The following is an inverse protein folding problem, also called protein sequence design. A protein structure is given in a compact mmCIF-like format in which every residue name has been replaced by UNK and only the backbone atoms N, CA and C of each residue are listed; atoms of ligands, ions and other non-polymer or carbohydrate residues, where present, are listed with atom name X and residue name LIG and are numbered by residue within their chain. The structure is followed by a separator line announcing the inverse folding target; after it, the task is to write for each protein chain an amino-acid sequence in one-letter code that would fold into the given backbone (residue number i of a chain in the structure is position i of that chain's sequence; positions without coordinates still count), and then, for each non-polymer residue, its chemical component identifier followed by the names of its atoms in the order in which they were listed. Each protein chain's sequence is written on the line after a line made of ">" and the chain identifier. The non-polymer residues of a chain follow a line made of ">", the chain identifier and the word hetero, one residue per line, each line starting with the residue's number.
data_IF_247804046855
#
_entry.id   IF_247804046855
#
_cell.length_a   1.000
_cell.length_b   1.000
_cell.length_c   1.000
_cell.angle_alpha   90.00
_cell.angle_beta   90.00
_cell.angle_gamma   90.00
#
_symmetry.space_group_name_H-M   'P 1'
#
loop_
_entity.id
_entity.type
_entity.pdbx_description
1 polymer ?
#
# COMPACT_ATOMS: atom_id res chain seq x y z
N UNK A 1 4.71 -11.17 9.99
CA UNK A 1 3.71 -10.60 11.43
C UNK A 1 2.16 -10.48 9.81
N UNK A 2 1.25 -11.15 9.53
CA UNK A 2 0.23 -10.88 9.25
C UNK A 2 -0.50 -9.68 9.43
N UNK A 3 -0.82 -8.87 8.87
CA UNK A 3 -1.49 -7.17 9.41
C UNK A 3 -3.26 -8.17 8.94
N UNK A 4 -3.70 -8.28 10.58
CA UNK A 4 -5.23 -8.83 10.85
C UNK A 4 -5.37 -7.36 10.80
N UNK A 5 -5.91 -7.04 9.60
CA UNK A 5 -7.18 -5.94 9.90
C UNK A 5 -8.69 -6.84 10.09
N UNK A 6 -9.21 -5.74 11.13
CA UNK A 6 -10.56 -5.66 11.34
C UNK A 6 -11.60 -5.96 9.56
N UNK A 7 -12.39 -6.80 9.35
CA UNK A 7 -13.55 -6.80 8.79
C UNK A 7 -14.32 -5.65 8.38
N UNK A 8 -15.09 -5.78 7.33
CA UNK A 8 -16.12 -4.36 7.71
C UNK A 8 -16.95 -3.88 8.55
N UNK A 9 -17.24 -5.45 8.98
CA UNK A 9 -18.74 -5.01 9.98
C UNK A 9 -18.01 -4.39 11.41
N UNK A 10 -16.74 -5.48 11.66
CA UNK A 10 -16.02 -5.28 12.81
C UNK A 10 -16.05 -3.53 13.01
N UNK A 11 -15.25 -3.49 11.96
CA UNK A 11 -15.14 -1.80 11.99
C UNK A 11 -16.04 -0.87 12.10
N UNK A 12 -17.07 -1.70 11.25
CA UNK A 12 -18.50 -0.62 11.60
C UNK A 12 -19.35 -0.63 12.93
N UNK A 13 -18.98 -1.61 13.59
CA UNK A 13 -19.78 -1.95 14.58
C UNK A 13 -18.57 -0.86 15.72
N UNK A 14 -17.59 -1.04 15.98
CA UNK A 14 -16.33 -0.04 16.59
C UNK A 14 -16.75 1.47 16.41
N UNK A 15 -17.02 1.58 14.97
CA UNK A 15 -17.36 3.33 14.95
C UNK A 15 -18.74 3.44 15.77
N UNK A 16 -19.82 2.92 15.18
CA UNK A 16 -21.35 3.34 15.62
C UNK A 16 -21.07 3.20 17.23
N UNK A 17 -20.19 1.82 18.16
CA UNK A 17 -20.40 2.34 19.23
C UNK A 17 -19.47 3.53 20.06
N UNK A 18 -18.50 4.24 19.18
CA UNK A 18 -18.08 4.99 19.44
C UNK A 18 -18.93 6.32 19.51
N UNK A 19 -20.00 6.93 18.35
CA UNK A 19 -20.62 7.37 18.18
C UNK A 19 -21.89 7.25 19.22
N UNK A 20 -22.46 6.11 19.46
CA UNK A 20 -23.06 5.84 20.91
C UNK A 20 -22.71 6.90 22.18
N UNK A 21 -21.33 6.02 22.24
CA UNK A 21 -20.65 6.81 23.52
C UNK A 21 -20.84 8.03 23.53
N UNK A 22 -20.21 8.76 22.66
CA UNK A 22 -20.72 10.21 22.23
C UNK A 22 -21.98 10.75 22.46
N UNK A 23 -22.81 10.41 21.86
CA UNK A 23 -24.21 10.45 22.41
C UNK A 23 -24.99 10.72 23.45
N UNK A 24 -24.22 9.26 24.37
CA UNK A 24 -24.74 9.17 25.14
C UNK A 24 -23.87 9.81 26.38
N UNK A 25 -22.80 10.61 26.42
CA UNK A 25 -22.37 11.68 27.18
C UNK A 25 -22.61 12.70 27.35
N UNK A 26 -23.42 13.48 26.02
CA UNK A 26 -23.99 14.55 26.34
C UNK A 26 -25.28 14.54 27.24
N UNK A 27 -26.05 13.64 27.44
CA UNK A 27 -27.13 13.07 28.35
C UNK A 27 -27.27 12.48 29.67
N UNK A 28 -26.03 11.93 30.03
CA UNK A 28 -25.47 11.65 31.21
C UNK A 28 -25.02 12.06 31.86
N UNK A 29 -25.07 12.14 33.81
CA UNK A 29 -24.64 12.65 34.87
C UNK A 29 -23.18 13.17 34.49
N UNK A 30 -22.30 14.14 34.92
CA UNK A 30 -20.76 14.75 34.20
C UNK A 30 -19.78 13.27 34.63
N UNK A 31 -20.38 12.76 35.87
CA UNK A 31 -19.59 11.46 36.31
C UNK A 31 -19.18 10.17 35.40
N UNK A 32 -20.43 9.84 34.80
CA UNK A 32 -20.85 8.95 33.56
C UNK A 32 -20.58 9.43 32.23
N UNK A 33 -20.66 11.12 32.45
CA UNK A 33 -19.64 11.50 30.48
C UNK A 33 -18.46 11.25 30.27
N UNK A 34 -17.56 11.67 31.70
CA UNK A 34 -16.20 11.69 31.54
C UNK A 34 -15.80 9.86 31.25
N UNK A 35 -16.80 9.14 31.83
CA UNK A 35 -15.91 7.71 31.48
C UNK A 35 -16.67 7.41 30.27
N UNK A 36 -17.94 7.68 29.40
CA UNK A 36 -18.29 7.34 28.15
C UNK A 36 -17.39 8.33 26.91
N UNK A 37 -16.94 9.39 27.44
CA UNK A 37 -16.20 10.08 26.53
C UNK A 37 -14.80 9.77 26.69
N UNK A 38 -14.17 8.92 27.63
CA UNK A 38 -12.94 8.10 27.64
C UNK A 38 -13.29 6.59 27.14
N UNK A 39 -14.23 6.46 26.83
CA UNK A 39 -14.31 4.65 26.40
C UNK A 39 -14.22 5.58 24.81
N UNK A 40 -14.74 6.17 24.09
CA UNK A 40 -15.09 7.04 22.90
C UNK A 40 -13.77 7.08 22.29
N UNK A 41 -12.53 7.94 23.08
CA UNK A 41 -11.68 8.47 22.71
C UNK A 41 -10.62 7.33 22.61
N UNK A 42 -10.80 5.63 23.35
CA UNK A 42 -9.92 4.80 22.94
C UNK A 42 -10.76 4.37 21.89
N UNK A 43 -11.90 4.12 21.64
CA UNK A 43 -12.50 3.81 20.22
C UNK A 43 -11.89 4.71 19.02
N UNK A 44 -11.57 5.91 19.35
CA UNK A 44 -10.94 7.02 18.01
C UNK A 44 -9.95 6.06 18.13
N UNK A 45 -8.81 6.51 18.99
CA UNK A 45 -7.28 6.04 18.59
C UNK A 45 -7.61 4.78 18.12
N UNK A 46 -8.16 3.60 18.82
CA UNK A 46 -8.31 2.35 17.70
C UNK A 46 -8.04 2.40 16.69
N UNK A 47 -9.27 3.48 15.85
CA UNK A 47 -9.69 3.49 15.16
C UNK A 47 -8.59 3.98 13.65
N UNK A 48 -8.06 4.98 14.21
CA UNK A 48 -7.08 6.03 13.67
C UNK A 48 -5.99 4.99 13.24
N UNK A 49 -5.54 3.88 13.97
CA UNK A 49 -4.40 2.85 13.84
C UNK A 49 -5.08 2.18 12.77
N UNK A 50 -6.20 1.37 12.90
CA UNK A 50 -6.77 0.75 11.74
C UNK A 50 -6.57 1.08 10.70
N UNK A 51 -7.47 2.38 10.09
CA UNK A 51 -7.43 3.09 9.12
C UNK A 51 -5.83 3.61 8.68
N UNK A 52 -4.70 3.47 9.39
CA UNK A 52 -3.42 3.60 9.26
C UNK A 52 -2.72 2.34 8.54
N UNK A 53 -3.28 1.01 8.93
CA UNK A 53 -3.21 0.05 8.68
C UNK A 53 -3.45 -0.52 7.23
N UNK A 54 -4.51 -0.03 7.12
CA UNK A 54 -6.01 -0.03 6.09
C UNK A 54 -4.58 0.73 4.48
N UNK A 55 -4.67 1.48 5.34
CA UNK A 55 -3.63 3.05 4.20
C UNK A 55 -2.51 2.16 3.88
N UNK A 56 -1.93 1.63 4.30
CA UNK A 56 -0.43 1.16 5.05
C UNK A 56 -0.59 0.11 3.66
N UNK A 57 -2.03 -0.78 4.04
CA UNK A 57 -1.78 -2.17 3.11
C UNK A 57 -2.22 -1.79 1.59
N UNK A 58 -2.70 -0.89 1.35
CA UNK A 58 -3.39 -0.13 0.17
C UNK A 58 -2.11 0.57 -0.78
N UNK A 59 -1.17 1.21 0.09
CA UNK A 59 -0.44 2.08 -0.54
C UNK A 59 1.08 0.31 -1.07
N UNK A 60 0.83 -0.41 -0.33
CA UNK A 60 1.64 -1.93 -0.81
C UNK A 60 1.75 -2.49 -2.10
N UNK A 61 -0.20 -2.64 -2.09
CA UNK A 61 -0.96 -3.07 -3.15
C UNK A 61 -0.58 -2.20 -4.24
N UNK A 62 -1.16 -1.07 -4.64
CA UNK A 62 -0.60 0.22 -5.50
C UNK A 62 0.91 -0.01 -5.73
N UNK A 63 1.85 0.02 -4.93
CA UNK A 63 3.19 -0.26 -5.25
C UNK A 63 3.47 -1.44 -6.09
N UNK A 64 2.91 -2.70 -5.54
CA UNK A 64 3.55 -3.70 -6.12
C UNK A 64 3.24 -3.95 -8.06
N UNK A 65 1.91 -3.12 -7.96
CA UNK A 65 0.89 -3.17 -9.05
C UNK A 65 2.04 -2.51 -10.18
N UNK A 66 1.95 -1.14 -9.46
CA UNK A 66 3.42 -0.23 -10.78
C UNK A 66 3.95 -0.65 -10.89
N UNK A 67 4.73 -1.35 -9.96
CA UNK A 67 5.91 -2.32 -10.58
C UNK A 67 5.95 -3.68 -11.59
N UNK A 68 4.73 -4.24 -11.35
CA UNK A 68 4.55 -5.36 -12.34
C UNK A 68 4.32 -4.85 -13.12
N UNK A 69 3.36 -3.82 -13.64
CA UNK A 69 2.97 -2.73 -15.11
C UNK A 69 4.30 -2.50 -15.21
N UNK A 70 5.37 -1.67 -14.88
CA UNK A 70 6.63 -1.29 -15.46
C UNK A 70 7.42 -2.15 -15.94
N UNK A 71 7.35 -3.56 -15.32
CA UNK A 71 8.26 -4.49 -16.01
C UNK A 71 8.08 -4.89 -17.34
N UNK A 72 6.64 -5.25 -17.16
CA UNK A 72 5.70 -5.45 -18.50
C UNK A 72 5.45 -4.49 -19.77
N UNK A 73 6.01 -2.94 -19.38
CA UNK A 73 6.25 -2.71 -20.09
C UNK A 73 7.56 -2.57 -20.65
N UNK A 74 8.52 -2.68 -19.81
CA UNK A 74 9.79 -3.12 -20.40
C UNK A 74 9.46 -3.97 -21.20
N UNK A 75 8.70 -5.29 -20.68
CA UNK A 75 8.98 -6.39 -22.11
C UNK A 75 8.46 -6.30 -23.08
N UNK A 76 7.37 -5.37 -23.27
CA UNK A 76 6.77 -5.43 -24.55
C UNK A 76 7.73 -4.29 -25.50
N UNK A 77 8.28 -3.24 -24.86
CA UNK A 77 9.55 -2.53 -25.72
C UNK A 77 10.28 -3.31 -26.28
N UNK A 78 11.02 -4.32 -26.02
CA UNK A 78 12.07 -5.29 -26.21
C UNK A 78 11.28 -5.76 -27.62
N UNK A 79 10.69 -6.45 -27.23
CA UNK A 79 9.62 -7.32 -28.41
C UNK A 79 9.69 -6.44 -29.53
N UNK A 80 9.23 -5.23 -29.70
CA UNK A 80 8.65 -4.15 -30.73
C UNK A 80 10.20 -3.88 -31.54
N UNK A 81 11.19 -4.18 -30.56
CA UNK A 81 12.40 -3.20 -31.61
C UNK A 81 12.83 -4.03 -32.83
N UNK A 82 12.64 -3.82 -33.74
CA UNK A 82 13.26 -4.55 -35.36
C UNK A 82 14.66 -4.69 -34.98
N UNK A 83 14.67 -5.62 -35.46
CA UNK A 83 16.15 -5.79 -35.54
C UNK A 83 16.84 -5.37 -36.57
N UNK A 84 17.29 -3.91 -36.48
CA UNK A 84 18.75 -3.39 -37.08
C UNK A 84 19.99 -4.25 -36.82
N UNK A 85 20.22 -5.24 -37.77
CA UNK A 85 21.20 -6.25 -37.94
C UNK A 85 22.35 -4.82 -38.36
N UNK A 86 23.42 -4.31 -38.46
CA UNK A 86 24.57 -3.92 -38.55
C UNK A 86 25.15 -5.38 -39.22
N UNK A 87 24.92 -5.22 -40.52
CA UNK A 87 25.95 -5.51 -41.38
C UNK A 87 27.56 -5.12 -41.26
N UNK A 88 28.23 -6.02 -41.39
CA UNK A 88 29.85 -5.98 -41.91
C UNK A 88 30.62 -5.39 -41.04
N UNK A 89 31.11 -5.59 -40.00
CA UNK A 89 32.30 -4.80 -39.59
C UNK A 89 33.12 -6.19 -39.80
N UNK A 90 33.46 -6.09 -41.62
CA UNK A 90 34.86 -6.95 -42.15
C UNK A 90 36.41 -6.88 -40.96
N UNK A 91 36.46 -7.95 -40.84
CA UNK A 91 37.56 -8.55 -40.20
C UNK A 91 38.65 -8.90 -41.36
N UNK A 92 39.70 -7.77 -41.51
CA UNK A 92 41.39 -8.12 -41.78
C UNK A 92 42.09 -8.77 -41.06
N UNK A 93 42.09 -10.04 -41.40
CA UNK A 93 42.89 -10.90 -40.99
C UNK A 93 44.50 -10.70 -41.23
N UNK A 94 45.31 -10.89 -40.27
CA UNK A 94 46.97 -11.78 -40.90
C UNK A 94 47.96 -10.70 -40.83
N UNK A 95 49.08 -10.42 -40.38
CA UNK A 95 50.32 -11.47 -39.39
C UNK A 95 51.36 -10.24 -39.21
N UNK A 96 52.47 -10.93 -38.89
CA UNK A 96 53.33 -11.16 -37.84
C UNK A 96 54.46 -10.25 -37.58
N UNK A 97 54.82 -10.23 -36.28
CA UNK A 97 56.53 -9.84 -35.68
C UNK A 97 57.66 -10.03 -36.76
N UNK A 98 58.59 -9.05 -36.47
CA UNK A 98 60.41 -9.61 -36.87
C UNK A 98 60.67 -8.71 -35.67
N UNK A 99 62.07 -9.65 -35.80
CA UNK A 99 63.08 -9.43 -34.57
C UNK A 99 63.94 -8.33 -34.13
#
# INVERSE_FOLDING_TARGET
>A
MATILLTDDEYTHIKTLMTDLLSKAEIASPRAATHYATLAQLSGNFLANEDAKRAKSQTRASTRETIKQTKEKRRSRVHTAPTAQPQGAARPSATPKSA
#
